data_IF_914116578643
#
_entry.id   IF_914116578643
#
_cell.length_a   1.000
_cell.length_b   1.000
_cell.length_c   1.000
_cell.angle_alpha   90.00
_cell.angle_beta   90.00
_cell.angle_gamma   90.00
#
_symmetry.space_group_name_H-M   'P 1'
#
loop_
_entity.id
_entity.type
_entity.pdbx_description
1 polymer ?
#
# COMPACT_ATOMS: atom_id res chain seq x y z
N UNK A 1 64.91 32.68 16.41
CA UNK A 1 64.67 33.20 17.07
C UNK A 1 63.06 33.73 16.78
N UNK A 2 62.42 33.01 16.11
CA UNK A 2 61.14 33.39 15.26
C UNK A 2 59.79 32.47 15.81
N UNK A 3 60.11 31.75 16.52
CA UNK A 3 59.33 30.34 17.56
C UNK A 3 58.65 31.33 18.18
N UNK A 4 58.86 32.11 19.55
CA UNK A 4 57.85 32.07 20.31
C UNK A 4 56.86 33.11 19.87
N UNK A 5 57.31 34.33 18.91
CA UNK A 5 56.09 35.56 18.51
C UNK A 5 54.97 34.54 17.54
N UNK A 6 55.37 33.58 17.24
CA UNK A 6 54.12 33.04 16.01
C UNK A 6 53.24 32.07 17.32
N UNK A 7 53.96 31.36 18.31
CA UNK A 7 53.15 30.88 19.22
C UNK A 7 51.89 31.72 20.29
N UNK A 8 52.46 32.70 20.44
CA UNK A 8 51.68 33.64 21.28
C UNK A 8 50.66 33.96 20.63
N UNK A 9 50.60 34.91 18.83
CA UNK A 9 49.42 34.90 18.39
C UNK A 9 48.59 34.00 17.62
N UNK A 10 48.82 32.69 17.54
CA UNK A 10 47.65 31.56 17.55
C UNK A 10 46.95 31.22 18.52
N UNK A 11 47.88 31.38 19.66
CA UNK A 11 47.08 31.40 20.93
C UNK A 11 45.94 32.28 21.56
N UNK A 12 46.27 33.53 21.53
CA UNK A 12 45.82 35.06 20.73
C UNK A 12 44.28 34.83 20.05
N UNK A 13 45.18 34.39 18.85
CA UNK A 13 43.88 34.45 17.57
C UNK A 13 42.93 33.20 17.94
N UNK A 14 43.24 31.94 19.04
CA UNK A 14 42.61 31.14 19.60
C UNK A 14 41.76 31.24 20.82
N UNK A 15 42.29 31.90 21.21
CA UNK A 15 41.42 32.63 22.83
C UNK A 15 40.63 33.84 22.39
N UNK A 16 40.68 34.91 21.54
CA UNK A 16 39.97 35.42 20.49
C UNK A 16 38.66 34.25 20.06
N UNK A 17 39.00 34.17 19.09
CA UNK A 17 37.84 32.52 17.98
C UNK A 17 37.10 32.32 19.91
N UNK A 18 37.65 31.57 20.80
CA UNK A 18 37.19 30.71 21.79
C UNK A 18 36.06 31.89 22.47
N UNK A 19 36.55 33.33 22.59
CA UNK A 19 35.88 33.94 23.29
C UNK A 19 34.37 35.03 22.20
N UNK A 20 34.58 34.76 20.71
CA UNK A 20 33.74 35.08 19.68
C UNK A 20 32.96 34.20 19.39
N UNK A 21 33.25 32.97 20.27
CA UNK A 21 32.13 31.99 19.90
C UNK A 21 31.43 31.47 20.93
N UNK A 22 31.37 32.43 21.97
CA UNK A 22 30.98 31.97 23.45
C UNK A 22 29.31 33.47 23.14
N UNK A 23 28.56 32.54 22.66
CA UNK A 23 27.36 32.50 22.98
C UNK A 23 27.06 32.38 24.33
N UNK A 24 26.77 33.08 25.45
CA UNK A 24 27.12 32.93 26.72
C UNK A 24 26.08 31.62 27.18
N UNK A 25 26.92 30.42 27.33
CA UNK A 25 26.36 29.40 28.02
C UNK A 25 25.29 29.48 28.86
N UNK A 26 25.04 30.49 29.62
CA UNK A 26 23.50 30.22 30.04
C UNK A 26 22.59 31.12 29.33
N UNK A 27 22.56 31.51 28.17
CA UNK A 27 21.19 32.18 27.03
C UNK A 27 21.38 31.27 26.26
N UNK A 28 22.18 30.08 26.19
CA UNK A 28 21.76 28.73 25.27
C UNK A 28 21.23 28.10 26.02
N UNK A 29 21.92 28.08 27.20
CA UNK A 29 20.53 27.04 28.32
C UNK A 29 19.41 28.02 28.73
N UNK A 30 19.30 29.11 29.33
CA UNK A 30 17.93 29.58 28.73
C UNK A 30 17.03 29.49 27.62
N UNK A 31 17.88 29.23 26.67
CA UNK A 31 17.22 29.31 25.87
C UNK A 31 16.65 27.84 25.27
N UNK A 32 17.49 26.53 25.80
CA UNK A 32 16.59 24.84 25.47
C UNK A 32 15.91 24.90 26.63
N UNK A 33 16.16 25.75 28.42
CA UNK A 33 14.96 25.26 28.87
C UNK A 33 13.67 26.04 28.44
N UNK A 34 13.58 27.26 28.01
CA UNK A 34 12.47 28.20 27.19
C UNK A 34 11.68 27.20 25.97
N UNK A 35 12.43 26.35 25.52
CA UNK A 35 12.21 25.61 24.20
C UNK A 35 11.69 24.08 24.65
N UNK A 36 12.18 23.69 25.85
CA UNK A 36 11.87 22.38 26.67
C UNK A 36 10.09 22.28 26.80
N UNK A 37 9.94 23.81 27.93
CA UNK A 37 8.97 24.34 28.84
C UNK A 37 7.26 24.42 27.27
N UNK A 38 8.22 24.98 26.24
CA UNK A 38 7.21 25.47 24.45
C UNK A 38 7.05 24.09 24.28
N UNK A 39 7.56 22.86 23.91
CA UNK A 39 7.07 21.54 23.24
C UNK A 39 6.11 21.08 24.64
N UNK A 40 6.75 21.04 25.93
CA UNK A 40 5.73 20.23 26.65
C UNK A 40 4.49 20.88 26.79
N UNK A 41 4.48 22.59 26.92
CA UNK A 41 3.31 23.00 26.57
C UNK A 41 2.22 22.75 25.68
N UNK A 42 3.03 22.78 24.35
CA UNK A 42 1.84 22.08 23.02
C UNK A 42 1.69 21.01 23.22
N UNK A 43 2.33 19.97 23.77
CA UNK A 43 2.20 18.57 24.13
C UNK A 43 1.12 18.13 24.89
N UNK A 44 0.92 19.26 25.75
CA UNK A 44 -0.19 19.28 26.65
C UNK A 44 -1.41 19.76 26.05
N UNK A 45 -1.64 20.72 25.56
CA UNK A 45 -2.26 21.34 24.92
C UNK A 45 -2.77 20.41 23.63
N UNK A 46 -2.20 19.79 22.95
CA UNK A 46 -2.64 18.64 22.05
C UNK A 46 -3.08 17.99 22.50
N UNK A 47 -2.52 17.22 23.74
CA UNK A 47 -3.39 16.13 24.41
C UNK A 47 -4.88 16.71 24.82
N UNK A 48 -4.89 17.87 25.71
CA UNK A 48 -6.06 18.14 25.83
C UNK A 48 -7.86 18.47 24.99
N UNK A 49 -6.92 18.00 23.50
CA UNK A 49 -7.56 18.99 22.32
C UNK A 49 -8.26 17.67 21.54
N UNK A 50 -6.97 16.53 21.39
CA UNK A 50 -7.56 15.15 20.87
C UNK A 50 -7.45 13.96 21.56
N UNK A 51 -7.23 14.11 22.77
CA UNK A 51 -6.68 12.72 23.56
C UNK A 51 -5.44 11.70 23.57
N UNK A 52 -4.97 12.09 22.65
CA UNK A 52 -3.68 11.23 21.92
C UNK A 52 -2.61 10.92 23.03
N UNK A 53 -2.51 10.16 24.02
CA UNK A 53 -1.24 9.79 24.87
C UNK A 53 -0.02 9.78 24.04
N UNK A 54 -0.03 8.82 22.89
CA UNK A 54 0.85 8.66 22.61
C UNK A 54 1.64 9.75 22.23
N UNK A 55 1.28 10.53 21.53
CA UNK A 55 1.53 12.13 21.03
C UNK A 55 2.08 13.02 22.32
N UNK A 56 1.90 12.93 23.25
CA UNK A 56 1.98 13.70 24.62
C UNK A 56 3.06 12.87 25.50
N UNK A 57 3.35 11.46 25.38
CA UNK A 57 4.40 10.58 25.78
C UNK A 57 5.50 11.30 24.56
N UNK A 58 5.55 11.38 23.45
CA UNK A 58 6.46 11.90 22.43
C UNK A 58 7.08 13.50 23.00
N UNK A 59 5.79 14.27 23.44
CA UNK A 59 6.13 15.68 23.35
C UNK A 59 6.98 15.45 25.13
N UNK A 60 6.40 15.14 25.61
CA UNK A 60 7.44 14.77 27.05
C UNK A 60 8.98 13.91 26.53
N UNK A 61 9.04 12.97 25.99
CA UNK A 61 10.69 12.48 25.97
C UNK A 61 11.08 14.03 25.54
N UNK A 62 11.05 13.96 24.21
CA UNK A 62 11.43 15.53 23.58
C UNK A 62 11.96 16.60 24.43
N UNK A 63 10.65 16.98 25.21
CA UNK A 63 10.94 18.17 26.25
C UNK A 63 11.92 17.85 27.02
N UNK A 64 11.85 16.37 27.59
CA UNK A 64 12.81 16.13 28.73
C UNK A 64 14.60 15.91 28.40
N UNK A 65 14.35 15.52 27.21
CA UNK A 65 15.58 15.35 25.97
C UNK A 65 16.54 16.77 26.19
N UNK A 66 15.43 17.62 26.06
CA UNK A 66 15.63 19.29 25.72
C UNK A 66 16.45 19.95 26.65
N UNK A 67 15.27 19.56 27.96
CA UNK A 67 15.56 20.19 29.06
C UNK A 67 17.06 19.76 30.06
N UNK A 68 17.14 18.36 29.79
CA UNK A 68 18.32 17.70 29.98
C UNK A 68 19.85 18.19 29.63
N UNK A 69 19.79 18.48 27.91
CA UNK A 69 20.42 19.11 27.41
C UNK A 69 21.29 20.51 27.72
N UNK A 70 19.82 21.42 28.57
CA UNK A 70 20.19 22.53 28.79
C UNK A 70 20.86 22.74 30.19
N UNK A 71 20.25 21.89 30.92
CA UNK A 71 20.18 22.13 32.43
C UNK A 71 21.53 21.25 32.97
N UNK A 72 21.78 19.88 32.44
CA UNK A 72 23.08 19.01 32.57
C UNK A 72 24.11 18.67 31.65
N UNK A 73 25.00 19.86 31.94
CA UNK A 73 26.03 19.72 30.25
C UNK A 73 26.46 18.73 30.58
N UNK A 74 27.32 18.52 32.09
CA UNK A 74 28.02 16.90 32.32
C UNK A 74 27.68 15.78 31.72
N UNK A 75 26.54 15.53 31.55
CA UNK A 75 26.09 14.17 30.86
C UNK A 75 26.39 13.83 29.51
N UNK A 76 26.76 15.11 28.59
CA UNK A 76 27.20 15.26 27.41
C UNK A 76 28.93 14.73 27.61
N UNK A 77 29.48 14.84 28.37
CA UNK A 77 30.96 14.43 28.89
C UNK A 77 30.92 12.84 29.47
N UNK A 78 30.03 12.80 29.88
CA UNK A 78 29.83 11.09 30.37
C UNK A 78 30.02 10.12 28.89
N UNK A 79 28.80 11.06 28.16
CA UNK A 79 28.26 9.97 26.68
C UNK A 79 29.96 10.13 26.02
N UNK A 80 30.16 11.41 25.96
CA UNK A 80 31.37 11.55 25.13
C UNK A 80 32.64 10.20 25.68
N UNK A 81 33.06 10.17 26.84
CA UNK A 81 33.98 9.08 27.65
C UNK A 81 33.06 8.05 27.54
N UNK A 82 32.11 7.29 27.04
CA UNK A 82 31.20 6.23 26.42
C UNK A 82 31.66 5.94 25.31
N UNK A 83 31.76 6.68 24.31
CA UNK A 83 31.82 6.73 22.94
C UNK A 83 33.20 6.77 22.40
N UNK A 84 33.85 7.13 23.12
CA UNK A 84 35.29 7.73 23.15
C UNK A 84 35.39 8.67 22.20
N UNK A 85 34.62 9.87 22.14
CA UNK A 85 34.40 10.65 21.51
C UNK A 85 35.35 12.32 21.92
N UNK A 86 36.24 12.48 21.28
CA UNK A 86 37.03 13.68 22.39
C UNK A 86 36.37 14.86 22.05
N UNK A 87 35.15 15.18 21.17
CA UNK A 87 34.67 16.77 20.95
C UNK A 87 33.18 16.24 21.56
N UNK A 88 32.64 17.15 21.97
CA UNK A 88 31.31 17.12 22.86
C UNK A 88 30.26 17.80 21.58
N UNK A 89 30.66 18.23 20.78
CA UNK A 89 29.72 18.36 19.80
C UNK A 89 29.61 17.88 18.94
N UNK A 90 30.37 16.65 19.04
CA UNK A 90 29.99 15.42 17.69
C UNK A 90 28.93 14.69 18.51
N UNK A 91 28.90 14.81 20.15
CA UNK A 91 27.77 13.77 20.75
C UNK A 91 26.65 14.26 20.41
N UNK A 92 26.58 15.30 20.88
CA UNK A 92 25.42 16.49 20.56
C UNK A 92 24.58 16.11 19.41
N UNK A 93 25.47 16.37 17.95
CA UNK A 93 25.00 15.95 17.04
C UNK A 93 24.63 14.97 16.69
N UNK A 94 25.06 13.65 16.63
CA UNK A 94 24.98 12.34 16.60
C UNK A 94 23.14 12.20 17.63
N UNK A 95 22.97 12.29 18.82
CA UNK A 95 22.35 12.07 19.74
C UNK A 95 20.87 13.33 19.10
N UNK A 96 21.33 14.63 18.47
CA UNK A 96 20.16 15.44 17.69
C UNK A 96 19.99 14.95 16.49
N UNK A 97 20.43 14.11 15.42
CA UNK A 97 20.34 13.67 14.37
C UNK A 97 19.75 12.48 14.47
N UNK A 98 19.89 11.33 16.05
CA UNK A 98 19.36 10.12 15.60
C UNK A 98 17.83 10.39 15.99
N UNK A 99 17.64 11.32 17.23
CA UNK A 99 16.23 12.25 17.39
C UNK A 99 15.63 12.40 16.41
N UNK A 100 16.09 13.14 15.44
CA UNK A 100 15.24 13.45 14.21
C UNK A 100 15.10 12.22 13.41
N UNK A 101 15.88 11.08 13.07
CA UNK A 101 15.41 9.89 12.58
C UNK A 101 14.32 9.44 12.53
N UNK A 102 14.37 9.05 13.95
CA UNK A 102 13.56 8.69 14.36
C UNK A 102 11.99 9.39 15.08
N UNK A 103 12.31 10.68 15.08
CA UNK A 103 10.57 11.72 14.88
C UNK A 103 10.69 11.71 13.10
N UNK A 104 11.02 11.81 12.37
CA UNK A 104 10.77 11.39 11.09
C UNK A 104 9.92 10.01 10.61
N UNK A 105 11.27 8.71 11.33
CA UNK A 105 10.50 7.55 11.04
C UNK A 105 8.96 7.74 11.95
N UNK A 106 8.75 8.25 12.58
CA UNK A 106 7.03 8.24 13.69
C UNK A 106 6.41 8.77 12.98
N UNK A 107 6.62 10.12 11.90
CA UNK A 107 5.99 10.68 11.53
C UNK A 107 5.49 10.38 10.41
N UNK A 108 5.92 8.78 9.75
CA UNK A 108 6.18 8.37 8.73
C UNK A 108 4.99 7.22 8.70
N UNK A 109 5.43 6.62 10.25
CA UNK A 109 4.07 5.49 10.65
C UNK A 109 2.59 6.16 11.12
N UNK A 110 2.70 7.34 11.69
CA UNK A 110 1.65 8.08 11.96
C UNK A 110 0.94 7.91 10.85
N UNK A 111 1.59 8.88 9.65
CA UNK A 111 0.93 9.17 7.89
C UNK A 111 0.20 8.18 7.55
N UNK A 112 0.93 7.04 7.45
CA UNK A 112 0.37 5.48 7.31
C UNK A 112 -0.65 5.28 7.62
N UNK A 113 -0.54 5.12 9.26
CA UNK A 113 -1.56 4.67 10.04
C UNK A 113 -3.02 5.34 9.84
N UNK A 114 -2.65 6.48 9.37
CA UNK A 114 -4.04 7.81 9.26
C UNK A 114 -4.51 7.38 7.78
N UNK A 115 -3.61 6.84 6.79
CA UNK A 115 -4.41 6.68 5.37
C UNK A 115 -4.76 5.29 5.48
N UNK A 116 -4.28 4.24 6.34
CA UNK A 116 -5.13 2.77 6.31
C UNK A 116 -6.63 3.20 6.87
N UNK A 117 -6.59 4.41 7.76
CA UNK A 117 -7.85 4.36 8.67
C UNK A 117 -8.61 4.77 7.41
N UNK A 118 -8.17 6.01 6.84
CA UNK A 118 -8.98 6.92 5.87
C UNK A 118 -9.81 5.77 4.97
N UNK A 119 -8.87 4.69 3.67
CA UNK A 119 -9.03 3.52 3.20
C UNK A 119 -10.35 2.98 3.37
N UNK A 120 -10.22 2.49 5.19
CA UNK A 120 -11.32 1.41 5.81
C UNK A 120 -12.29 2.45 5.60
N UNK A 121 -12.33 3.77 5.97
CA UNK A 121 -13.75 4.03 6.23
C UNK A 121 -14.18 4.50 4.59
N UNK A 122 -13.44 4.83 3.88
CA UNK A 122 -13.80 5.01 2.65
C UNK A 122 -14.75 3.86 1.87
N UNK A 123 -14.28 2.64 1.95
CA UNK A 123 -14.36 1.21 1.79
C UNK A 123 -15.22 1.18 2.21
N UNK A 124 -16.03 1.35 4.17
CA UNK A 124 -16.84 1.10 4.45
C UNK A 124 -18.18 1.72 3.48
N UNK A 125 -17.71 3.48 3.80
CA UNK A 125 -19.23 4.18 3.23
C UNK A 125 -19.61 3.51 1.80
N UNK A 126 -18.44 3.39 0.88
CA UNK A 126 -18.79 2.70 -0.69
C UNK A 126 -19.59 1.76 -0.66
N UNK A 127 -19.25 0.73 0.46
CA UNK A 127 -19.74 -0.77 0.37
C UNK A 127 -21.32 -0.41 1.07
N UNK A 128 -21.58 0.78 1.98
CA UNK A 128 -22.77 0.79 2.28
C UNK A 128 -24.21 1.45 1.90
N UNK A 129 -22.99 2.41 0.87
CA UNK A 129 -24.13 2.94 -0.58
C UNK A 129 -23.97 2.13 -1.60
N UNK A 130 -23.38 0.58 -1.91
CA UNK A 130 -23.77 -0.26 -3.02
C UNK A 130 -24.88 -0.76 -2.43
N UNK A 131 -24.99 -1.20 -1.44
CA UNK A 131 -26.49 -1.66 -0.36
C UNK A 131 -27.70 -0.97 -0.76
N UNK A 132 -27.20 0.01 -0.45
CA UNK A 132 -28.47 1.32 -0.64
C UNK A 132 -28.96 1.12 -2.15
N UNK A 133 -28.53 0.67 -3.31
CA UNK A 133 -28.76 0.78 -4.60
C UNK A 133 -28.72 -0.90 -5.01
N UNK A 134 -28.95 -1.71 -4.40
CA UNK A 134 -29.23 -2.95 -4.84
C UNK A 134 -30.88 -2.83 -4.67
N UNK A 135 -31.24 -2.96 -5.70
CA UNK A 135 -32.74 -3.19 -6.44
C UNK A 135 -33.17 -4.69 -5.31
N UNK A 136 -34.31 -4.73 -4.81
CA UNK A 136 -34.76 -5.84 -3.96
C UNK A 136 -35.33 -6.73 -4.71
N UNK A 137 -34.87 -7.41 -5.94
CA UNK A 137 -34.84 -8.48 -6.81
C UNK A 137 -34.21 -9.51 -6.67
N UNK A 138 -32.62 -9.81 -5.83
CA UNK A 138 -31.80 -10.59 -6.07
C UNK A 138 -32.77 -11.83 -5.30
N UNK A 139 -33.29 -12.39 -6.34
CA UNK A 139 -34.15 -13.73 -6.63
C UNK A 139 -33.25 -14.50 -5.55
N UNK A 140 -32.84 -14.93 -4.26
CA UNK A 140 -32.61 -15.71 -3.36
C UNK A 140 -31.46 -17.05 -3.96
N UNK A 141 -32.64 -17.56 -4.81
CA UNK A 141 -32.01 -18.73 -5.95
C UNK A 141 -31.44 -18.92 -6.81
N UNK A 142 -31.13 -17.71 -7.08
CA UNK A 142 -30.19 -17.19 -8.56
C UNK A 142 -28.85 -17.50 -8.51
N UNK A 143 -27.86 -18.73 -9.07
CA UNK A 143 -26.68 -18.29 -8.65
C UNK A 143 -26.19 -17.51 -10.16
N UNK A 144 -25.07 -16.40 -9.17
CA UNK A 144 -24.18 -15.69 -9.62
C UNK A 144 -22.85 -16.01 -9.94
N UNK A 145 -22.45 -15.09 -10.92
CA UNK A 145 -21.13 -14.59 -11.34
C UNK A 145 -20.55 -13.25 -11.05
N UNK A 146 -19.80 -12.72 -9.96
CA UNK A 146 -19.44 -11.40 -9.70
C UNK A 146 -18.43 -10.82 -10.58
N UNK A 147 -18.12 -10.25 -11.56
CA UNK A 147 -17.33 -9.83 -12.60
C UNK A 147 -16.67 -8.44 -12.00
N UNK A 148 -15.53 -8.70 -11.17
CA UNK A 148 -14.84 -7.02 -10.46
C UNK A 148 -13.95 -6.60 -11.30
N UNK A 149 -13.95 -5.49 -12.05
CA UNK A 149 -14.03 -4.73 -12.33
C UNK A 149 -12.78 -2.92 -11.94
N UNK A 150 -11.74 -3.27 -11.17
CA UNK A 150 -11.73 -1.97 -10.79
C UNK A 150 -10.84 -1.28 -11.78
N UNK A 151 -11.20 0.26 -12.02
CA UNK A 151 -10.81 1.31 -13.19
C UNK A 151 -10.57 2.62 -12.56
N UNK A 152 -9.52 2.98 -13.10
CA UNK A 152 -9.06 4.26 -12.50
C UNK A 152 -8.78 5.04 -13.80
N UNK A 153 -9.27 6.49 -14.37
CA UNK A 153 -9.49 7.30 -15.23
C UNK A 153 -9.18 5.97 -16.91
N UNK A 154 -10.43 4.99 -16.92
CA UNK A 154 -10.45 4.30 -17.49
C UNK A 154 -11.76 4.27 -19.09
N UNK A 155 -12.52 5.64 -18.72
CA UNK A 155 -13.29 6.10 -19.61
C UNK A 155 -13.61 5.98 -20.68
N UNK A 156 -12.23 5.82 -21.63
CA UNK A 156 -12.55 5.10 -22.75
C UNK A 156 -12.66 3.93 -23.49
N UNK A 157 -12.30 2.81 -22.15
CA UNK A 157 -12.45 1.27 -22.68
C UNK A 157 -13.21 0.53 -21.67
N UNK A 158 -13.52 1.21 -20.65
CA UNK A 158 -14.46 0.33 -19.63
C UNK A 158 -16.14 0.24 -19.52
N UNK A 159 -16.53 0.85 -20.65
CA UNK A 159 -18.05 0.85 -21.12
C UNK A 159 -17.84 -0.57 -22.25
N UNK A 160 -16.99 -0.40 -23.30
CA UNK A 160 -16.90 -1.85 -23.72
C UNK A 160 -16.38 -3.08 -23.21
N UNK A 161 -15.64 -3.14 -22.22
CA UNK A 161 -15.56 -4.13 -21.36
C UNK A 161 -16.66 -4.45 -20.91
N UNK A 162 -17.42 -3.67 -19.95
CA UNK A 162 -18.98 -3.97 -19.23
C UNK A 162 -20.02 -4.38 -20.24
N UNK A 163 -19.65 -3.94 -21.64
CA UNK A 163 -20.55 -4.69 -22.32
C UNK A 163 -20.26 -5.74 -23.58
N UNK A 164 -18.95 -6.04 -23.21
CA UNK A 164 -18.68 -7.19 -23.53
C UNK A 164 -18.69 -8.81 -23.27
N UNK A 165 -19.62 -8.48 -21.81
CA UNK A 165 -19.65 -9.35 -20.91
C UNK A 165 -21.01 -10.34 -20.94
N UNK A 166 -20.92 -11.46 -20.98
CA UNK A 166 -22.17 -12.56 -21.36
C UNK A 166 -23.24 -12.10 -20.18
N UNK A 167 -24.47 -12.31 -20.67
CA UNK A 167 -25.32 -12.18 -19.80
C UNK A 167 -25.26 -13.45 -18.38
N UNK A 168 -24.77 -14.88 -19.11
CA UNK A 168 -24.80 -15.77 -17.95
C UNK A 168 -23.74 -16.70 -18.58
N UNK A 169 -22.76 -17.58 -17.39
CA UNK A 169 -22.30 -18.27 -17.66
C UNK A 169 -22.13 -19.41 -17.01
N UNK A 170 -22.34 -20.95 -17.47
CA UNK A 170 -22.35 -22.05 -16.64
C UNK A 170 -23.57 -22.29 -16.26
N UNK A 171 -24.61 -21.48 -16.26
CA UNK A 171 -25.86 -21.72 -15.71
C UNK A 171 -25.66 -20.44 -14.70
N UNK A 172 -24.59 -19.59 -14.34
CA UNK A 172 -24.93 -18.34 -13.42
C UNK A 172 -25.08 -17.46 -14.19
N UNK A 173 -25.54 -16.52 -13.28
CA UNK A 173 -26.11 -15.05 -13.79
C UNK A 173 -24.79 -14.42 -13.72
N UNK A 174 -24.59 -13.09 -14.78
CA UNK A 174 -23.57 -12.76 -14.88
C UNK A 174 -23.82 -11.29 -14.29
N UNK A 175 -22.86 -10.60 -13.00
CA UNK A 175 -23.40 -9.33 -12.89
C UNK A 175 -22.32 -8.47 -13.00
N UNK A 176 -21.89 -7.88 -13.31
CA UNK A 176 -20.79 -6.72 -13.92
C UNK A 176 -20.97 -5.98 -12.31
N UNK A 177 -19.70 -5.56 -11.24
CA UNK A 177 -19.72 -4.61 -10.89
C UNK A 177 -18.15 -3.87 -10.88
N UNK A 178 -18.35 -2.28 -10.91
CA UNK A 178 -17.08 -1.71 -11.43
C UNK A 178 -16.84 -1.18 -10.36
N UNK A 179 -15.94 -0.94 -9.67
CA UNK A 179 -14.83 -0.26 -8.81
C UNK A 179 -14.30 1.14 -9.52
N UNK A 180 -14.87 2.20 -9.71
CA UNK A 180 -13.87 3.60 -9.82
C UNK A 180 -13.72 3.87 -8.80
N UNK A 181 -12.51 3.86 -8.80
CA UNK A 181 -10.84 3.80 -7.51
C UNK A 181 -10.38 5.51 -7.48
N UNK A 182 -11.25 6.51 -6.74
CA UNK A 182 -11.19 7.82 -7.34
C UNK A 182 -10.40 8.60 -8.64
N UNK A 183 -11.19 7.84 -9.92
CA UNK A 183 -11.40 8.32 -11.16
C UNK A 183 -11.66 9.91 -11.21
N UNK A 184 -10.61 10.64 -11.97
CA UNK A 184 -11.26 11.98 -12.15
C UNK A 184 -11.65 12.36 -13.80
N UNK A 185 -12.18 11.18 -14.42
CA UNK A 185 -12.55 11.38 -15.69
C UNK A 185 -13.66 11.03 -15.68
N UNK A 186 -14.29 10.59 -16.77
CA UNK A 186 -15.98 10.04 -17.32
C UNK A 186 -16.15 8.66 -16.76
N UNK A 187 -15.04 7.96 -15.80
CA UNK A 187 -15.25 6.77 -15.75
C UNK A 187 -16.26 6.01 -15.39
N UNK A 188 -16.52 6.54 -14.27
CA UNK A 188 -18.24 6.22 -13.57
C UNK A 188 -19.78 6.28 -14.44
N UNK A 189 -19.51 7.69 -15.34
CA UNK A 189 -21.00 8.05 -15.90
C UNK A 189 -20.74 7.21 -17.31
N UNK A 190 -19.51 6.84 -17.57
CA UNK A 190 -19.72 5.98 -19.03
C UNK A 190 -20.54 4.14 -18.51
N UNK A 191 -19.52 3.97 -17.13
CA UNK A 191 -20.55 2.48 -16.58
C UNK A 191 -22.39 2.87 -16.19
N UNK A 192 -22.65 4.02 -15.39
CA UNK A 192 -23.76 3.82 -15.07
C UNK A 192 -24.54 4.20 -16.62
N UNK A 193 -24.46 4.34 -17.70
CA UNK A 193 -24.98 4.19 -18.84
C UNK A 193 -24.83 2.58 -19.13
N UNK A 194 -24.38 1.55 -18.42
CA UNK A 194 -25.07 0.01 -18.71
C UNK A 194 -25.54 -0.64 -17.52
N UNK A 195 -25.56 -1.95 -17.86
CA UNK A 195 -26.45 -2.18 -17.02
C UNK A 195 -25.18 -3.31 -15.09
N UNK A 196 -24.34 -2.74 -15.54
CA UNK A 196 -23.30 -2.79 -14.38
C UNK A 196 -23.26 -1.90 -12.86
N UNK A 197 -22.81 -2.49 -12.03
CA UNK A 197 -23.42 -1.65 -11.07
C UNK A 197 -21.94 -1.03 -11.01
N UNK A 198 -21.93 0.57 -10.61
CA UNK A 198 -20.96 1.12 -10.39
C UNK A 198 -21.05 1.59 -8.59
N UNK A 199 -19.55 1.77 -8.57
CA UNK A 199 -19.68 2.29 -7.15
C UNK A 199 -18.33 2.74 -7.48
N UNK A 200 -18.24 4.24 -6.34
CA UNK A 200 -17.27 5.30 -6.95
C UNK A 200 -15.88 5.41 -4.98
N UNK A 201 -15.19 5.53 -5.04
CA UNK A 201 -14.52 5.33 -4.37
C UNK A 201 -13.81 7.59 -4.13
N UNK A 202 -13.51 7.94 -3.39
CA UNK A 202 -13.97 9.15 -3.09
C UNK A 202 -12.20 9.44 -3.58
N UNK A 203 -11.50 9.07 -3.10
CA UNK A 203 -9.94 8.80 -2.99
C UNK A 203 -9.55 7.45 -3.96
N UNK A 204 -8.49 7.78 -4.89
CA UNK A 204 -7.71 6.43 -5.25
C UNK A 204 -6.93 5.81 -4.05
N UNK A 205 -7.26 4.18 -3.93
CA UNK A 205 -6.89 3.51 -2.87
C UNK A 205 -5.65 2.79 -3.56
N UNK A 206 -5.97 2.87 -5.12
CA UNK A 206 -5.10 1.33 -5.88
C UNK A 206 -5.75 0.18 -6.05
N UNK A 207 -5.54 -0.69 -7.13
CA UNK A 207 -6.25 -1.52 -7.69
C UNK A 207 -6.54 -3.36 -6.39
N UNK A 208 -5.94 -3.24 -5.80
CA UNK A 208 -6.44 -3.80 -4.15
C UNK A 208 -6.85 -3.76 -3.64
N UNK A 209 -7.54 -1.71 -3.22
CA UNK A 209 -7.99 -1.37 -2.77
C UNK A 209 -9.63 -1.56 -3.53
N UNK A 210 -9.77 -0.99 -4.82
CA UNK A 210 -10.79 -1.45 -5.64
C UNK A 210 -11.11 -2.81 -5.22
N UNK A 211 -10.78 -3.89 -5.18
CA UNK A 211 -10.58 -5.54 -5.57
C UNK A 211 -11.10 -5.75 -3.89
N UNK A 212 -11.06 -5.11 -2.92
CA UNK A 212 -11.01 -5.33 -1.74
C UNK A 212 -12.82 -5.01 -1.19
N UNK A 213 -12.73 -3.58 -2.01
CA UNK A 213 -14.17 -3.40 -2.25
C UNK A 213 -15.39 -4.09 -2.59
N UNK A 214 -14.48 -4.41 -3.63
CA UNK A 214 -15.48 -5.49 -4.82
C UNK A 214 -15.55 -6.96 -4.46
N UNK A 215 -14.87 -7.78 -3.52
CA UNK A 215 -14.86 -8.49 -2.74
C UNK A 215 -16.01 -8.76 -1.66
N UNK A 216 -15.97 -7.51 -1.14
CA UNK A 216 -16.79 -7.11 -0.07
C UNK A 216 -18.23 -7.33 -0.65
N UNK A 217 -18.41 -6.26 -1.83
CA UNK A 217 -19.76 -6.38 -2.16
C UNK A 217 -20.65 -7.77 -2.84
N UNK A 218 -19.44 -7.97 -3.08
CA UNK A 218 -19.35 -9.79 -3.73
C UNK A 218 -20.12 -10.57 -3.04
N UNK A 219 -19.24 -10.60 -2.03
CA UNK A 219 -19.68 -11.41 -0.57
C UNK A 219 -21.10 -11.08 0.01
N UNK A 220 -21.29 -9.99 0.52
CA UNK A 220 -22.39 -9.33 1.29
C UNK A 220 -23.80 -10.20 0.05
N UNK A 221 -23.83 -9.59 -1.27
CA UNK A 221 -24.60 -10.00 -2.41
C UNK A 221 -24.28 -11.65 -2.24
N UNK A 222 -23.83 -12.70 -1.66
CA UNK A 222 -24.03 -13.67 -2.01
C UNK A 222 -23.45 -14.61 -3.53
N UNK A 223 -22.45 -13.75 -3.83
CA UNK A 223 -21.89 -14.27 -5.15
C UNK A 223 -21.39 -15.86 -5.34
N UNK A 224 -21.60 -16.57 -5.71
CA UNK A 224 -21.29 -18.14 -5.91
C UNK A 224 -19.76 -17.97 -6.27
N UNK A 225 -19.51 -17.04 -7.28
CA UNK A 225 -17.85 -17.05 -8.24
C UNK A 225 -17.93 -15.76 -8.25
N UNK A 226 -16.69 -15.14 -8.13
CA UNK A 226 -16.52 -14.11 -8.51
C UNK A 226 -14.98 -13.80 -9.10
N UNK A 227 -15.43 -13.12 -10.41
CA UNK A 227 -13.77 -12.92 -11.44
C UNK A 227 -13.28 -11.68 -11.50
N UNK A 228 -12.00 -11.27 -11.74
CA UNK A 228 -11.30 -10.41 -11.42
C UNK A 228 -10.67 -10.09 -13.00
N UNK A 229 -10.95 -8.92 -13.61
CA UNK A 229 -10.56 -8.35 -14.39
C UNK A 229 -9.70 -6.87 -14.82
N UNK A 230 -8.86 -6.49 -15.65
CA UNK A 230 -8.60 -5.35 -15.95
C UNK A 230 -10.00 -4.52 -16.36
N UNK A 231 -9.83 -3.13 -16.31
CA UNK A 231 -10.75 -2.47 -17.43
C UNK A 231 -10.35 -1.97 -18.65
N UNK A 232 -8.85 -1.78 -19.18
CA UNK A 232 -7.99 -1.28 -19.77
C UNK A 232 -8.27 -2.36 -21.54
N UNK A 233 -9.20 -3.35 -20.94
CA UNK A 233 -9.70 -4.76 -22.23
C UNK A 233 -8.65 -5.58 -22.73
N UNK A 234 -7.97 -5.89 -21.72
CA UNK A 234 -6.39 -6.39 -22.53
C UNK A 234 -7.41 -7.91 -22.43
N UNK A 235 -8.05 -8.22 -21.47
CA UNK A 235 -8.96 -9.86 -21.00
C UNK A 235 -9.78 -9.74 -21.89
N UNK A 236 -9.44 -11.08 -22.91
CA UNK A 236 -10.81 -11.40 -23.50
C UNK A 236 -12.18 -11.83 -22.89
N UNK A 237 -13.05 -11.30 -22.94
CA UNK A 237 -14.33 -11.86 -21.92
C UNK A 237 -14.57 -12.88 -22.84
N UNK A 238 -14.37 -14.00 -23.55
CA UNK A 238 -14.60 -15.02 -24.63
C UNK A 238 -14.32 -16.08 -23.71
N UNK A 239 -12.79 -15.83 -22.68
CA UNK A 239 -12.44 -16.53 -21.93
C UNK A 239 -12.72 -16.98 -20.57
N UNK A 240 -14.10 -16.09 -20.02
CA UNK A 240 -14.63 -16.54 -18.95
C UNK A 240 -15.20 -17.61 -19.00
N UNK A 241 -15.58 -18.16 -19.63
CA UNK A 241 -15.84 -19.70 -19.67
C UNK A 241 -15.23 -20.51 -18.94
N UNK A 242 -14.10 -20.24 -19.63
CA UNK A 242 -12.95 -21.44 -19.37
C UNK A 242 -12.10 -20.90 -18.50
N UNK A 243 -12.07 -20.14 -17.46
CA UNK A 243 -11.77 -19.24 -16.24
C UNK A 243 -12.89 -19.87 -15.19
N UNK A 244 -14.21 -20.08 -15.01
CA UNK A 244 -14.78 -20.53 -14.47
C UNK A 244 -15.32 -22.11 -14.51
N UNK A 245 -14.78 -22.73 -15.61
CA UNK A 245 -14.94 -24.51 -16.13
C UNK A 245 -14.69 -24.69 -14.23
N UNK A 246 -13.15 -24.78 -13.96
CA UNK A 246 -12.55 -25.68 -13.15
C UNK A 246 -12.96 -25.28 -11.40
N UNK A 247 -13.61 -24.28 -11.57
CA UNK A 247 -14.68 -24.08 -9.95
C UNK A 247 -16.22 -24.27 -10.00
N UNK A 248 -16.87 -24.54 -11.32
CA UNK A 248 -18.13 -25.39 -11.64
C UNK A 248 -18.16 -26.69 -11.56
N UNK A 249 -16.94 -27.33 -12.08
CA UNK A 249 -16.53 -29.09 -11.94
C UNK A 249 -16.18 -29.50 -10.31
N UNK A 250 -15.91 -28.15 -9.46
CA UNK A 250 -15.58 -28.23 -7.81
C UNK A 250 -13.65 -28.92 -8.09
N UNK A 251 -13.11 -28.51 -8.88
CA UNK A 251 -11.78 -29.11 -9.18
C UNK A 251 -10.22 -27.96 -8.23
N UNK A 252 -11.56 -27.16 -8.93
CA UNK A 252 -10.47 -25.82 -7.74
C UNK A 252 -11.32 -24.90 -7.08
N UNK A 253 -10.78 -23.77 -6.33
CA UNK A 253 -10.92 -23.06 -5.45
C UNK A 253 -10.63 -21.50 -5.79
N UNK A 254 -9.46 -21.76 -6.34
CA UNK A 254 -9.71 -20.47 -7.21
C UNK A 254 -8.58 -20.77 -8.72
N UNK A 255 -9.07 -19.97 -9.70
CA UNK A 255 -8.21 -20.11 -10.97
C UNK A 255 -7.58 -19.04 -11.08
N UNK A 256 -6.51 -19.18 -11.41
CA UNK A 256 -5.49 -18.22 -12.36
C UNK A 256 -4.91 -17.87 -13.96
N UNK A 257 -5.83 -17.41 -14.71
CA UNK A 257 -5.54 -16.76 -16.14
C UNK A 257 -3.23 -16.67 -16.16
N UNK A 258 -2.96 -17.96 -16.87
CA UNK A 258 -1.58 -17.65 -17.40
C UNK A 258 -1.12 -17.06 -18.60
N UNK A 259 -1.24 -16.09 -18.86
CA UNK A 259 -0.31 -15.65 -20.32
C UNK A 259 1.05 -16.65 -21.14
N UNK A 260 1.54 -17.25 -20.17
CA UNK A 260 2.85 -18.11 -20.22
C UNK A 260 2.60 -19.62 -20.75
N UNK A 261 1.02 -19.87 -20.12
CA UNK A 261 0.85 -21.32 -20.52
C UNK A 261 -0.22 -21.02 -21.79
N UNK A 262 -1.00 -19.63 -21.86
CA UNK A 262 -1.54 -19.15 -23.43
C UNK A 262 -0.42 -17.96 -23.79
N UNK A 263 -0.93 -17.40 -24.56
CA UNK A 263 -0.54 -16.15 -25.67
C UNK A 263 -0.36 -14.72 -24.53
N UNK A 264 0.82 -14.57 -24.60
CA UNK A 264 1.26 -12.75 -24.12
C UNK A 264 1.04 -11.90 -25.64
N UNK A 265 0.17 -11.52 -26.04
CA UNK A 265 0.11 -10.25 -27.00
C UNK A 265 0.42 -8.71 -26.56
N UNK A 266 0.39 -9.04 -25.07
CA UNK A 266 0.49 -7.57 -24.87
C UNK A 266 2.64 -7.02 -24.79
N UNK A 267 2.66 -5.57 -25.03
CA UNK A 267 3.83 -4.81 -24.99
C UNK A 267 4.89 -5.20 -24.01
N UNK A 268 4.84 -6.52 -23.45
CA UNK A 268 5.86 -6.03 -22.17
C UNK A 268 7.02 -7.01 -22.65
N UNK A 269 7.97 -5.71 -22.35
CA UNK A 269 9.40 -5.72 -22.45
C UNK A 269 10.05 -7.23 -21.76
N UNK A 270 11.19 -7.50 -22.34
CA UNK A 270 11.88 -9.04 -21.68
C UNK A 270 12.27 -8.28 -20.59
N UNK A 271 12.52 -7.18 -19.66
CA UNK A 271 13.15 -7.36 -18.47
C UNK A 271 11.60 -6.94 -17.53
N UNK A 272 10.89 -6.65 -18.20
CA UNK A 272 9.17 -7.59 -17.45
C UNK A 272 8.80 -8.47 -17.00
N UNK A 273 9.26 -9.35 -18.22
CA UNK A 273 8.85 -10.75 -17.96
C UNK A 273 9.86 -11.93 -17.85
N UNK A 274 11.33 -11.37 -17.96
CA UNK A 274 12.03 -11.86 -16.70
C UNK A 274 11.68 -11.23 -15.29
N UNK A 275 11.32 -10.23 -14.88
CA UNK A 275 10.99 -9.84 -13.16
C UNK A 275 9.97 -10.76 -12.73
N UNK A 276 8.74 -10.87 -13.48
CA UNK A 276 7.49 -11.60 -13.48
C UNK A 276 8.23 -13.45 -13.14
N UNK A 277 8.69 -13.91 -14.04
CA UNK A 277 9.26 -15.21 -13.58
C UNK A 277 10.51 -15.17 -12.58
N UNK A 278 11.15 -14.46 -12.03
CA UNK A 278 11.90 -14.06 -10.53
C UNK A 278 10.72 -14.26 -9.36
N UNK A 279 9.59 -13.71 -9.89
CA UNK A 279 9.31 -13.54 -8.65
C UNK A 279 7.95 -14.24 -8.57
N UNK A 280 7.27 -15.41 -9.49
CA UNK A 280 6.90 -16.34 -9.32
C UNK A 280 7.41 -17.45 -9.55
N UNK A 281 8.75 -17.84 -9.14
CA UNK A 281 9.55 -18.79 -8.62
C UNK A 281 9.75 -18.66 -7.77
N UNK A 282 10.22 -17.08 -7.03
CA UNK A 282 9.73 -16.96 -5.56
C UNK A 282 8.50 -17.31 -4.93
N UNK A 283 7.47 -17.18 -5.20
CA UNK A 283 5.94 -17.76 -4.79
C UNK A 283 6.09 -18.80 -4.89
N UNK A 284 6.64 -19.90 -5.83
CA UNK A 284 6.29 -20.71 -6.04
C UNK A 284 7.34 -21.80 -5.12
N UNK A 285 8.43 -20.86 -4.61
CA UNK A 285 8.97 -21.82 -3.86
C UNK A 285 8.89 -21.68 -2.60
N UNK A 286 8.27 -20.51 -1.54
CA UNK A 286 7.30 -20.45 -0.79
C UNK A 286 5.91 -21.36 -0.49
N UNK A 287 5.19 -21.25 -1.66
CA UNK A 287 4.49 -21.87 -1.45
C UNK A 287 3.83 -23.06 -2.01
N UNK A 288 4.63 -23.84 -3.05
CA UNK A 288 4.50 -24.86 -3.28
C UNK A 288 3.26 -24.80 -4.38
N UNK A 289 2.39 -22.94 -5.24
CA UNK A 289 1.24 -23.12 -6.14
C UNK A 289 1.75 -23.58 -7.10
N UNK A 290 2.45 -23.78 -8.14
CA UNK A 290 2.98 -24.35 -9.20
C UNK A 290 2.65 -23.64 -10.03
N UNK A 291 2.37 -22.48 -10.41
CA UNK A 291 2.21 -21.36 -10.98
C UNK A 291 2.96 -20.65 -12.04
N UNK A 292 2.82 -20.15 -12.91
CA UNK A 292 3.14 -19.80 -14.35
C UNK A 292 3.29 -18.30 -14.33
N UNK A 293 2.33 -17.53 -13.74
CA UNK A 293 1.77 -15.96 -13.94
C UNK A 293 1.54 -15.11 -12.76
N UNK A 294 2.32 -15.16 -11.97
CA UNK A 294 1.65 -14.34 -10.48
C UNK A 294 1.26 -13.09 -10.44
N UNK A 295 1.27 -12.49 -11.79
CA UNK A 295 1.02 -10.47 -12.08
C UNK A 295 -0.90 -10.49 -13.06
N UNK A 296 -1.30 -11.66 -13.16
CA UNK A 296 -1.58 -11.28 -14.05
C UNK A 296 -3.62 -11.05 -13.06
N UNK A 297 -4.32 -10.35 -13.90
CA UNK A 297 -5.30 -9.91 -12.77
C UNK A 297 -6.53 -10.62 -13.59
N UNK A 298 -6.30 -11.54 -14.22
CA UNK A 298 -7.88 -12.43 -14.95
C UNK A 298 -7.62 -13.78 -13.99
N UNK A 299 -8.92 -13.65 -13.12
CA UNK A 299 -8.52 -15.01 -11.94
C UNK A 299 -10.28 -15.00 -11.48
N UNK A 300 -10.67 -16.31 -11.32
CA UNK A 300 -11.87 -16.28 -10.44
C UNK A 300 -11.81 -17.47 -9.30
N UNK A 301 -12.35 -16.97 -8.52
CA UNK A 301 -12.51 -17.32 -6.95
C UNK A 301 -13.82 -17.53 -6.47
N UNK A 302 -13.91 -18.75 -5.95
CA UNK A 302 -14.89 -19.29 -5.31
C UNK A 302 -15.73 -18.80 -4.35
N UNK A 303 -16.81 -18.11 -4.30
CA UNK A 303 -17.53 -17.14 -3.71
C UNK A 303 -17.37 -17.46 -2.07
N UNK A 304 -17.85 -18.38 -1.61
CA UNK A 304 -17.63 -18.97 -0.26
C UNK A 304 -16.07 -19.26 0.31
N UNK A 305 -15.32 -18.96 -0.22
CA UNK A 305 -14.14 -18.87 -0.28
C UNK A 305 -13.38 -17.42 0.08
N UNK A 306 -14.13 -16.37 -0.40
CA UNK A 306 -13.73 -15.16 -0.14
C UNK A 306 -13.54 -14.71 1.22
N UNK A 307 -14.10 -15.41 2.13
CA UNK A 307 -14.31 -15.15 3.95
C UNK A 307 -12.97 -15.53 4.30
N UNK A 308 -12.04 -16.14 3.60
CA UNK A 308 -10.84 -17.24 4.12
C UNK A 308 -9.65 -16.03 3.67
N UNK A 309 -9.85 -15.37 2.70
CA UNK A 309 -8.83 -14.45 2.27
C UNK A 309 -8.56 -13.50 3.03
N UNK A 310 -7.17 -13.07 3.75
CA UNK A 310 -7.04 -11.73 4.25
C UNK A 310 -6.01 -10.89 3.83
N UNK A 311 -6.62 -9.41 2.68
CA UNK A 311 -5.88 -8.92 1.96
C UNK A 311 -5.54 -7.69 2.43
N UNK A 312 -4.68 -7.17 2.49
CA UNK A 312 -4.03 -5.58 3.46
C UNK A 312 -3.34 -5.20 2.29
N UNK A 313 -2.77 -5.44 0.93
CA UNK A 313 -2.20 -4.84 -0.21
C UNK A 313 -3.03 -3.51 -0.79
N UNK A 314 -2.89 -2.64 -1.31
CA UNK A 314 -3.84 -2.03 -1.73
C UNK A 314 -3.51 -1.58 -3.31
N UNK A 315 -1.74 -1.84 -3.64
CA UNK A 315 -1.31 -1.82 -5.04
C UNK A 315 -0.73 -3.15 -5.58
N UNK A 316 -0.34 -4.39 -4.99
CA UNK A 316 0.36 -5.13 -5.64
C UNK A 316 -0.68 -6.48 -5.13
N UNK A 317 -1.63 -6.60 -5.27
CA UNK A 317 -2.84 -7.62 -4.83
C UNK A 317 -2.95 -9.24 -5.44
N UNK A 318 -2.16 -8.96 -6.52
CA UNK A 318 -1.89 -10.27 -7.69
C UNK A 318 -1.41 -11.28 -6.48
N UNK A 319 0.03 -10.91 -6.38
CA UNK A 319 0.61 -11.84 -5.56
C UNK A 319 -0.09 -12.40 -4.24
N UNK A 320 -0.94 -11.28 -3.14
CA UNK A 320 -0.82 -11.40 -2.40
C UNK A 320 -1.68 -12.48 -2.31
N UNK A 321 -2.84 -12.46 -3.06
CA UNK A 321 -4.00 -13.45 -3.22
C UNK A 321 -3.49 -14.91 -3.79
N UNK A 322 -2.66 -14.95 -4.29
CA UNK A 322 -1.97 -16.47 -4.63
C UNK A 322 -1.54 -16.88 -3.21
N UNK A 323 -0.35 -16.24 -2.28
CA UNK A 323 0.03 -16.37 -1.10
C UNK A 323 -1.09 -16.81 -0.21
N UNK A 324 -2.27 -15.86 -0.34
CA UNK A 324 -3.02 -16.05 0.76
C UNK A 324 -4.32 -17.13 0.47
N UNK A 325 -4.22 -17.26 -0.83
CA UNK A 325 -5.27 -18.87 -1.58
C UNK A 325 -4.25 -20.02 -0.68
N UNK A 326 -2.89 -19.87 -0.88
CA UNK A 326 -2.62 -21.30 -0.63
C UNK A 326 -1.89 -21.28 0.96
N UNK A 327 -1.68 -20.62 1.78
CA UNK A 327 -1.59 -20.84 3.27
C UNK A 327 -3.38 -20.99 3.54
N UNK A 328 -3.93 -20.28 3.06
CA UNK A 328 -5.57 -21.02 3.73
C UNK A 328 -5.88 -22.36 3.13
N UNK A 329 -5.20 -23.23 2.32
CA UNK A 329 -5.47 -24.40 1.55
C UNK A 329 -6.14 -24.41 0.69
N UNK A 330 -6.70 -23.13 -0.47
CA UNK A 330 -7.63 -23.29 -1.46
C UNK A 330 -6.41 -24.06 -2.79
N UNK A 331 -7.50 -24.76 -3.08
CA UNK A 331 -7.28 -25.46 -4.80
C UNK A 331 -6.80 -24.57 -5.43
N UNK A 332 -5.66 -24.30 -5.59
CA UNK A 332 -5.23 -23.13 -7.45
C UNK A 332 -5.10 -24.00 -8.57
N UNK A 333 -5.47 -23.49 -9.48
CA UNK A 333 -5.25 -24.10 -10.71
C UNK A 333 -5.05 -22.82 -11.46
N UNK A 334 -4.06 -22.84 -12.79
CA UNK A 334 -3.69 -22.39 -13.70
C UNK A 334 -4.44 -22.38 -15.06
N UNK A 335 -5.16 -21.52 -15.89
CA UNK A 335 -5.40 -22.36 -17.49
C UNK A 335 -4.73 -21.18 -18.19
N UNK A 336 -4.48 -21.62 -20.04
CA UNK A 336 -3.84 -20.62 -20.73
C UNK A 336 -5.12 -19.44 -20.88
N UNK A 337 -4.43 -18.05 -21.10
CA UNK A 337 -5.38 -17.19 -21.45
C UNK A 337 -4.18 -16.66 -22.18
N UNK A 338 -5.03 -16.32 -23.17
CA UNK A 338 -4.42 -14.67 -24.22
C UNK A 338 -5.12 -13.53 -23.81
N UNK A 339 -3.50 -12.84 -23.33
CA UNK A 339 -3.63 -11.48 -23.19
C UNK A 339 -3.34 -10.05 -24.30
N UNK A 340 -4.81 -9.55 -24.88
CA UNK A 340 -4.49 -8.36 -25.89
C UNK A 340 -3.62 -7.71 -25.74
N UNK A 341 -3.60 -6.63 -27.05
CA UNK A 341 -2.49 -5.71 -26.75
C UNK A 341 -3.55 -4.72 -25.95
N UNK A 342 -2.86 -3.43 -25.44
CA UNK A 342 -3.87 -2.38 -24.70
C UNK A 342 -4.18 -1.78 -26.02
N UNK A 343 -5.14 -1.27 -26.57
CA UNK A 343 -5.94 -0.43 -27.19
C UNK A 343 -5.57 1.16 -26.74
N UNK A 344 -5.79 1.70 -25.70
CA UNK A 344 -5.52 2.67 -25.32
C UNK A 344 -4.83 2.95 -23.90
N UNK A 345 -3.85 4.07 -23.85
CA UNK A 345 -3.42 4.61 -22.61
C UNK A 345 -2.02 4.01 -22.61
N UNK A 346 -0.95 4.51 -22.18
CA UNK A 346 -0.10 3.48 -21.57
C UNK A 346 0.36 3.33 -20.19
N UNK A 347 1.22 2.03 -19.89
CA UNK A 347 1.23 1.54 -18.27
C UNK A 347 1.92 2.58 -17.44
N UNK A 348 1.16 3.19 -15.92
CA UNK A 348 1.51 3.99 -15.61
C UNK A 348 2.59 2.95 -14.20
N UNK A 349 3.12 2.07 -14.39
CA UNK A 349 3.80 1.53 -13.27
C UNK A 349 5.15 1.75 -13.58
N UNK A 350 5.58 2.26 -12.55
CA UNK A 350 7.15 2.74 -12.05
C UNK A 350 8.18 1.63 -12.35
N UNK A 351 8.91 1.42 -13.46
CA UNK A 351 9.91 -0.22 -13.21
C UNK A 351 10.55 -0.84 -12.28
N UNK A 352 11.27 0.35 -11.19
CA UNK A 352 12.25 -0.03 -10.28
C UNK A 352 11.28 -0.13 -9.11
N UNK A 353 10.55 0.81 -8.47
CA UNK A 353 9.26 0.97 -7.40
C UNK A 353 8.37 -0.01 -7.50
N UNK A 354 8.01 -0.66 -8.46
CA UNK A 354 7.20 -2.32 -9.23
C UNK A 354 7.48 -3.07 -8.66
N UNK A 355 9.14 -3.20 -8.70
CA UNK A 355 9.78 -4.58 -7.91
C UNK A 355 9.49 -4.38 -6.89
N UNK A 356 10.51 -3.50 -6.23
CA UNK A 356 10.53 -3.17 -4.34
C UNK A 356 8.98 -3.40 -4.00
N UNK A 357 8.01 -3.08 -4.20
CA UNK A 357 6.95 -3.06 -4.00
C UNK A 357 6.53 -4.62 -4.08
N UNK A 358 6.44 -4.99 -5.19
CA UNK A 358 5.91 -6.40 -5.38
C UNK A 358 7.38 -7.29 -4.51
N UNK A 359 8.31 -7.50 -4.33
CA UNK A 359 9.33 -8.40 -3.18
C UNK A 359 8.70 -7.71 -1.63
N UNK A 360 8.43 -6.63 -1.48
CA UNK A 360 7.86 -6.34 -0.23
C UNK A 360 6.41 -7.18 0.01
N UNK A 361 5.52 -7.06 -1.18
CA UNK A 361 4.32 -7.82 -0.35
C UNK A 361 4.50 -9.21 -0.25
N UNK A 362 5.04 -10.07 -1.49
CA UNK A 362 5.64 -11.64 -0.86
C UNK A 362 5.96 -11.67 0.35
N UNK A 363 7.29 -11.17 0.78
CA UNK A 363 7.76 -11.22 2.06
C UNK A 363 6.93 -11.04 3.39
N UNK A 364 6.38 -9.74 3.29
CA UNK A 364 5.37 -9.40 4.45
C UNK A 364 4.04 -10.01 4.24
N UNK A 365 3.31 -10.73 3.16
CA UNK A 365 2.64 -11.50 3.01
C UNK A 365 2.82 -12.94 3.72
N UNK A 366 4.29 -13.46 3.50
CA UNK A 366 4.52 -14.62 3.64
C UNK A 366 4.67 -14.57 4.96
N UNK A 367 5.01 -14.14 5.63
CA UNK A 367 5.50 -13.83 7.50
C UNK A 367 4.53 -13.53 7.82
N UNK A 368 3.24 -12.62 7.16
CA UNK A 368 1.98 -12.67 8.31
C UNK A 368 1.46 -14.01 8.29
#
# INVERSE_FOLDING_TARGET
MLSIRTVSAVRETKDAVLQASGLDSDVLTAFLIGLSVAIFLWGFKRYRTTFSRREFLVAIVLSVGVFASGAFPAVYGALAAIFQVERRSLVVSLLANTGLILLVLYLFAQVRSNQLSINELTRTLTVEQADGTATSADDSDERTIHVIVPAYNEAESVRRVVKSLPASLHGHAVKALVVSDGSTDATAERVASTAATVVEHPLNQGQGGALKTGFEIARQRGADIVITMDADGQHPTEQLGALVAPIVAEEADYVVGSRYVGEDNSDNGVTRRSGIRVFTALINAMTKAGITDCTNGFRAIRGSRLNDLTLTEERFSAPELIIEARKKGLRIQEIPVTIARRETGESKKPKLGYALGLARTILTTWIR
#
